data_IF_188515069896
#
_entry.id   IF_188515069896
#
_cell.length_a   1.000
_cell.length_b   1.000
_cell.length_c   1.000
_cell.angle_alpha   90.00
_cell.angle_beta   90.00
_cell.angle_gamma   90.00
#
_symmetry.space_group_name_H-M   'P 1'
#
loop_
_entity.id
_entity.type
_entity.pdbx_description
1 polymer ?
#
# COMPACT_ATOMS: atom_id res chain seq x y z
N UNK A 1 -11.94 -29.55 -12.42
CA UNK A 1 -10.81 -29.05 -11.31
C UNK A 1 -10.88 -27.26 -11.96
N UNK A 2 -11.14 -26.87 -13.44
CA UNK A 2 -10.82 -25.22 -13.95
C UNK A 2 -11.46 -24.48 -13.06
N UNK A 3 -13.05 -24.89 -13.13
CA UNK A 3 -14.06 -24.09 -12.93
C UNK A 3 -14.13 -23.42 -11.34
N UNK A 4 -13.14 -24.00 -10.17
CA UNK A 4 -12.86 -23.38 -8.80
C UNK A 4 -11.63 -22.58 -8.99
N UNK A 5 -11.00 -22.60 -10.15
CA UNK A 5 -9.92 -21.58 -9.86
C UNK A 5 -10.12 -19.68 -10.45
N UNK A 6 -11.23 -20.02 -11.30
CA UNK A 6 -11.48 -18.63 -12.06
C UNK A 6 -11.77 -17.54 -10.76
N UNK A 7 -13.02 -18.22 -9.91
CA UNK A 7 -13.58 -17.94 -8.72
C UNK A 7 -12.75 -17.23 -7.46
N UNK A 8 -11.89 -17.97 -7.20
CA UNK A 8 -11.14 -17.96 -5.91
C UNK A 8 -9.74 -16.71 -6.52
N UNK A 9 -9.18 -17.02 -7.35
CA UNK A 9 -7.85 -16.07 -8.34
C UNK A 9 -9.04 -14.50 -8.34
N UNK A 10 -10.38 -14.65 -8.74
CA UNK A 10 -10.97 -13.16 -8.38
C UNK A 10 -11.08 -12.67 -7.18
N UNK A 11 -11.03 -13.19 -6.52
CA UNK A 11 -11.77 -12.92 -4.54
C UNK A 11 -10.17 -12.47 -3.94
N UNK A 12 -9.30 -12.90 -4.44
CA UNK A 12 -7.95 -12.90 -4.17
C UNK A 12 -7.23 -11.62 -4.51
N UNK A 13 -7.85 -11.10 -6.06
CA UNK A 13 -7.37 -9.83 -6.75
C UNK A 13 -8.13 -8.67 -6.08
N UNK A 14 -9.81 -8.77 -6.13
CA UNK A 14 -10.56 -7.88 -4.95
C UNK A 14 -9.95 -7.68 -3.72
N UNK A 15 -9.33 -8.77 -3.31
CA UNK A 15 -8.53 -8.51 -1.55
C UNK A 15 -7.51 -7.66 -1.72
N UNK A 16 -6.64 -7.69 -2.71
CA UNK A 16 -5.44 -6.93 -2.76
C UNK A 16 -6.15 -6.04 -3.12
N UNK A 17 -6.57 -5.75 -3.79
CA UNK A 17 -7.20 -4.20 -4.68
C UNK A 17 -7.53 -3.57 -3.73
N UNK A 18 -8.68 -4.40 -2.86
CA UNK A 18 -8.98 -3.42 -1.41
C UNK A 18 -8.08 -2.89 -0.52
N UNK A 19 -6.97 -4.10 -0.04
CA UNK A 19 -5.44 -3.88 0.57
C UNK A 19 -5.30 -2.21 0.19
N UNK A 20 -4.52 -2.70 -0.75
CA UNK A 20 -3.68 -1.46 -1.94
C UNK A 20 -4.40 -0.02 -1.79
N UNK A 21 -6.16 -0.12 -1.84
CA UNK A 21 -6.80 1.30 -1.65
C UNK A 21 -6.80 1.38 -0.25
N UNK A 22 -6.91 0.53 0.99
CA UNK A 22 -7.02 1.40 2.30
C UNK A 22 -5.41 1.42 2.18
N UNK A 23 -4.55 0.58 2.27
CA UNK A 23 -3.75 1.60 2.58
C UNK A 23 -2.82 2.86 2.13
N UNK A 24 -3.26 3.17 0.54
CA UNK A 24 -3.18 4.78 0.47
C UNK A 24 -4.13 5.79 1.27
N UNK A 25 -5.46 4.91 1.29
CA UNK A 25 -6.15 6.35 2.37
C UNK A 25 -6.01 5.99 3.75
N UNK A 26 -5.63 4.90 3.94
CA UNK A 26 -4.93 5.00 6.05
C UNK A 26 -3.58 5.74 5.93
N UNK A 27 -2.60 5.47 5.37
CA UNK A 27 -1.50 6.67 5.31
C UNK A 27 -1.31 7.48 4.73
N UNK A 28 -1.93 8.22 4.20
CA UNK A 28 -2.25 9.48 3.39
C UNK A 28 -1.98 10.53 4.37
N UNK A 29 -3.07 10.26 5.66
CA UNK A 29 -2.68 11.66 6.15
C UNK A 29 -1.51 12.15 6.75
N UNK A 30 -1.35 10.64 7.47
CA UNK A 30 0.83 10.95 7.49
C UNK A 30 1.84 11.54 6.55
N UNK A 31 1.59 11.38 5.36
CA UNK A 31 2.39 11.84 4.18
C UNK A 31 2.15 13.19 4.08
N UNK A 32 0.70 13.72 4.19
CA UNK A 32 0.70 14.72 3.63
C UNK A 32 0.82 15.91 4.72
N UNK A 33 1.37 15.57 6.14
CA UNK A 33 1.43 16.03 7.37
C UNK A 33 2.87 16.45 7.04
N UNK A 34 3.80 15.05 6.93
CA UNK A 34 5.04 15.37 6.34
C UNK A 34 5.35 16.12 5.08
N UNK A 35 4.53 16.24 4.27
CA UNK A 35 5.02 17.43 2.85
C UNK A 35 5.01 18.77 4.12
N UNK A 36 4.28 18.85 4.26
CA UNK A 36 3.58 20.61 4.87
C UNK A 36 4.62 20.83 5.93
N UNK A 37 5.10 19.73 6.66
CA UNK A 37 6.45 20.06 7.72
C UNK A 37 7.91 20.58 7.01
N UNK A 38 8.10 19.75 5.97
CA UNK A 38 8.81 20.13 4.94
C UNK A 38 8.91 21.18 4.50
N UNK A 39 7.74 22.05 4.01
CA UNK A 39 7.56 23.10 2.92
C UNK A 39 7.36 22.61 1.86
N UNK A 40 7.04 21.43 1.08
CA UNK A 40 6.90 21.22 0.45
C UNK A 40 5.17 21.07 -0.34
N UNK A 41 5.14 21.97 -1.22
CA UNK A 41 3.70 22.21 -1.27
C UNK A 41 3.21 22.08 -3.13
N UNK A 42 4.20 21.33 -3.77
CA UNK A 42 4.41 21.15 -5.17
C UNK A 42 4.21 19.36 -5.53
N UNK A 43 3.61 18.69 -4.71
CA UNK A 43 3.77 17.42 -5.29
C UNK A 43 2.76 17.24 -5.88
N UNK A 44 2.56 16.23 -6.19
CA UNK A 44 1.77 15.61 -7.29
C UNK A 44 0.98 13.89 -6.96
N UNK A 45 -0.23 13.90 -7.18
CA UNK A 45 -0.87 12.66 -6.87
C UNK A 45 -0.27 11.28 -7.19
N UNK A 46 0.52 11.28 -7.75
CA UNK A 46 1.74 10.30 -8.43
C UNK A 46 2.43 10.14 -6.82
N UNK A 47 3.36 10.96 -6.81
CA UNK A 47 4.36 11.24 -5.73
C UNK A 47 3.29 10.75 -4.35
N UNK A 48 2.12 10.93 -4.43
CA UNK A 48 1.37 10.98 -3.02
C UNK A 48 0.86 9.55 -2.83
N UNK A 49 0.55 8.76 -3.92
CA UNK A 49 0.61 7.28 -3.68
C UNK A 49 1.77 6.75 -3.67
N UNK A 50 3.12 6.99 -4.24
CA UNK A 50 3.99 6.05 -4.50
C UNK A 50 4.83 6.76 -2.77
N UNK A 51 4.73 7.69 -2.09
CA UNK A 51 4.95 7.97 -0.67
C UNK A 51 4.45 6.86 -0.27
N UNK A 52 3.19 7.51 0.39
CA UNK A 52 2.25 6.36 0.87
C UNK A 52 2.47 4.94 1.06
N UNK A 53 2.46 4.90 -0.27
CA UNK A 53 3.15 2.85 0.05
C UNK A 53 4.28 2.61 0.48
N UNK A 54 5.33 3.49 0.90
CA UNK A 54 6.74 3.34 0.73
C UNK A 54 7.34 4.05 2.61
N UNK A 55 6.03 4.17 3.25
CA UNK A 55 6.18 4.77 4.68
C UNK A 55 6.55 3.43 5.39
N UNK A 56 8.11 4.16 5.95
CA UNK A 56 8.99 2.82 7.30
C UNK A 56 8.22 2.57 8.24
N UNK A 57 7.19 3.36 8.73
CA UNK A 57 5.95 3.06 9.91
C UNK A 57 4.37 3.61 9.34
N UNK A 58 4.21 2.94 8.46
CA UNK A 58 2.55 3.21 7.78
C UNK A 58 1.66 2.57 8.84
N UNK A 59 0.27 3.07 8.71
CA UNK A 59 -1.13 2.56 9.38
C UNK A 59 -1.59 1.30 9.10
N UNK A 60 -1.06 0.80 7.50
CA UNK A 60 -1.61 -0.48 6.99
C UNK A 60 -0.36 -0.21 5.71
N UNK A 61 0.38 -1.61 6.68
CA UNK A 61 1.47 -1.62 5.51
C UNK A 61 0.87 -2.27 4.31
N UNK A 62 1.09 -1.99 3.05
CA UNK A 62 1.11 -2.18 1.80
C UNK A 62 1.36 -3.94 1.49
N UNK A 63 0.71 -4.84 0.62
CA UNK A 63 0.60 -5.86 0.05
C UNK A 63 2.24 -6.56 0.13
N UNK A 64 3.09 -5.50 -0.96
CA UNK A 64 4.22 -5.86 -1.31
C UNK A 64 5.28 -5.66 -0.19
N UNK A 65 5.09 -4.64 1.05
CA UNK A 65 5.96 -4.22 2.16
C UNK A 65 6.08 -5.56 3.00
N UNK A 66 4.63 -6.13 3.14
CA UNK A 66 4.76 -7.47 3.95
C UNK A 66 5.29 -8.39 3.31
N UNK A 67 5.16 -8.69 2.50
CA UNK A 67 5.94 -9.56 1.54
C UNK A 67 7.48 -9.60 1.46
N UNK A 68 7.84 -8.35 1.30
CA UNK A 68 9.43 -7.75 1.89
C UNK A 68 10.04 -8.37 3.10
N UNK A 69 9.28 -7.73 3.89
CA UNK A 69 9.60 -7.67 5.69
C UNK A 69 9.37 -9.78 5.59
N UNK A 70 8.44 -10.26 5.34
CA UNK A 70 8.56 -11.84 5.23
C UNK A 70 9.73 -12.39 5.16
N UNK A 71 10.28 -12.08 4.02
CA UNK A 71 11.27 -12.53 3.32
C UNK A 71 12.43 -11.90 4.35
N UNK A 72 12.30 -10.99 4.02
CA UNK A 72 13.99 -10.73 5.34
C UNK A 72 14.07 -11.00 6.97
N UNK A 73 12.64 -11.17 7.54
CA UNK A 73 12.76 -11.65 8.44
C UNK A 73 13.05 -13.29 8.79
N UNK A 74 12.46 -13.84 7.99
CA UNK A 74 12.38 -15.38 7.97
C UNK A 74 13.31 -16.29 6.96
N UNK A 75 13.93 -15.87 6.07
CA UNK A 75 14.73 -16.39 5.34
C UNK A 75 16.22 -15.96 4.78
#
# INVERSE_FOLDING_TARGET
MMTRIWPVTFVLLCIFVIWYAAAFFLNRPFQIDTYGRADRTDWTYAELLADTMRQERPVLPAPHQVAVEIWQTTI
#
